data_IF_857134166605
#
_entry.id   IF_857134166605
#
_cell.length_a   1.000
_cell.length_b   1.000
_cell.length_c   1.000
_cell.angle_alpha   90.00
_cell.angle_beta   90.00
_cell.angle_gamma   90.00
#
_symmetry.space_group_name_H-M   'P 1'
#
loop_
_entity.id
_entity.type
_entity.pdbx_description
1 polymer ?
#
# COMPACT_ATOMS: atom_id res chain seq x y z
N UNK A 1 -64.62 42.14 15.34
CA UNK A 1 -64.33 41.50 16.15
C UNK A 1 -65.12 40.14 15.36
N UNK A 2 -64.92 39.28 16.01
CA UNK A 2 -65.02 37.68 15.83
C UNK A 2 -66.73 37.53 15.37
N UNK A 3 -67.10 36.60 14.30
CA UNK A 3 -67.95 35.42 13.96
C UNK A 3 -68.60 35.81 12.31
N UNK A 4 -68.72 34.69 11.93
CA UNK A 4 -70.09 34.37 10.85
C UNK A 4 -69.67 34.48 9.83
N UNK A 5 -69.75 33.52 8.35
CA UNK A 5 -70.39 33.13 7.66
C UNK A 5 -69.29 32.20 6.57
N UNK A 6 -70.23 30.60 6.47
CA UNK A 6 -70.04 29.74 5.15
C UNK A 6 -71.43 30.13 4.40
N UNK A 7 -71.58 29.67 3.33
CA UNK A 7 -71.27 28.73 2.67
C UNK A 7 -70.82 28.98 1.25
N UNK A 8 -70.88 27.55 0.46
CA UNK A 8 -70.74 27.81 -0.87
C UNK A 8 -69.32 27.56 -1.42
N UNK A 9 -69.45 26.23 -2.52
CA UNK A 9 -69.71 25.39 -3.01
C UNK A 9 -68.73 24.60 -4.30
N UNK A 10 -69.21 22.51 -3.85
CA UNK A 10 -69.47 21.98 -4.74
C UNK A 10 -68.10 21.91 -5.99
N UNK A 11 -68.07 20.30 -5.49
CA UNK A 11 -67.45 18.95 -6.12
C UNK A 11 -66.06 18.65 -5.98
N UNK A 12 -65.75 17.67 -5.96
CA UNK A 12 -66.85 16.13 -5.82
C UNK A 12 -65.66 15.38 -6.35
N UNK A 13 -65.57 13.81 -4.61
CA UNK A 13 -65.56 12.93 -5.55
C UNK A 13 -64.22 12.29 -6.05
N UNK A 14 -63.75 11.56 -5.13
CA UNK A 14 -62.59 10.15 -5.39
C UNK A 14 -63.19 9.19 -6.59
N UNK A 15 -62.77 8.06 -7.12
CA UNK A 15 -61.40 6.98 -6.78
C UNK A 15 -61.45 6.83 -8.23
N UNK A 16 -60.71 5.40 -8.23
CA UNK A 16 -61.02 4.10 -9.47
C UNK A 16 -59.93 4.46 -10.66
N UNK A 17 -58.98 3.71 -11.13
CA UNK A 17 -58.31 3.15 -11.80
C UNK A 17 -57.08 2.15 -11.60
N UNK A 18 -56.84 1.76 -10.46
CA UNK A 18 -56.77 0.03 -11.02
C UNK A 18 -57.13 -0.61 -12.37
N UNK A 19 -55.57 -0.99 -12.81
CA UNK A 19 -55.11 -1.75 -13.81
C UNK A 19 -54.12 -2.17 -13.58
N UNK A 20 -54.35 -3.24 -12.87
CA UNK A 20 -53.99 -4.33 -13.46
C UNK A 20 -53.18 -4.88 -15.00
N UNK A 21 -52.28 -5.02 -14.56
CA UNK A 21 -50.90 -6.15 -15.39
C UNK A 21 -50.61 -6.86 -14.21
N UNK A 22 -51.72 -7.84 -13.93
CA UNK A 22 -51.11 -9.32 -13.89
C UNK A 22 -50.19 -10.04 -15.14
N UNK A 23 -48.95 -10.29 -15.39
CA UNK A 23 -48.26 -11.34 -15.84
C UNK A 23 -47.77 -12.50 -14.77
N UNK A 24 -48.82 -13.45 -14.27
CA UNK A 24 -48.63 -14.67 -13.66
C UNK A 24 -47.24 -15.68 -14.35
N UNK A 25 -46.93 -16.61 -13.33
CA UNK A 25 -46.30 -17.63 -14.12
C UNK A 25 -45.08 -17.67 -14.10
N UNK A 26 -43.91 -17.59 -12.47
CA UNK A 26 -43.46 -19.20 -12.60
C UNK A 26 -42.01 -19.35 -11.42
N UNK A 27 -42.62 -20.27 -10.41
CA UNK A 27 -41.79 -20.74 -9.95
C UNK A 27 -41.09 -20.34 -8.35
N UNK A 28 -41.86 -20.06 -7.50
CA UNK A 28 -41.42 -21.03 -6.15
C UNK A 28 -39.89 -21.55 -6.12
N UNK A 29 -39.49 -21.16 -5.40
CA UNK A 29 -38.24 -21.51 -4.44
C UNK A 29 -38.52 -21.08 -2.67
N UNK A 30 -38.97 -21.93 -1.82
CA UNK A 30 -39.32 -20.91 -0.61
C UNK A 30 -38.50 -22.04 0.24
N UNK A 31 -37.83 -21.57 1.51
CA UNK A 31 -36.66 -22.04 2.24
C UNK A 31 -35.17 -22.04 1.56
N UNK A 32 -34.60 -21.27 2.73
CA UNK A 32 -34.63 -21.15 3.91
C UNK A 32 -33.53 -19.75 4.35
N UNK A 33 -34.49 -18.63 5.62
CA UNK A 33 -34.07 -18.75 6.81
C UNK A 33 -32.44 -18.60 6.87
N UNK A 34 -32.17 -17.46 7.18
CA UNK A 34 -31.34 -17.17 8.36
C UNK A 34 -30.13 -15.92 8.22
N UNK A 35 -30.62 -14.79 9.29
CA UNK A 35 -29.47 -14.13 9.62
C UNK A 35 -28.22 -13.69 9.25
N UNK A 36 -28.13 -12.13 8.98
CA UNK A 36 -26.86 -11.65 8.91
C UNK A 36 -25.85 -11.58 9.77
N UNK A 37 -24.41 -11.78 9.58
CA UNK A 37 -23.31 -11.35 10.68
C UNK A 37 -23.02 -10.19 9.49
N UNK A 38 -23.13 -8.95 10.06
CA UNK A 38 -22.43 -7.72 9.54
C UNK A 38 -20.66 -8.49 8.81
N UNK A 39 -20.93 -8.37 6.95
CA UNK A 39 -19.55 -7.89 6.52
C UNK A 39 -19.81 -6.70 6.82
N UNK A 40 -18.33 -6.47 7.44
CA UNK A 40 -18.06 -4.98 7.70
C UNK A 40 -18.11 -4.37 5.94
N UNK A 41 -19.19 -3.87 5.86
CA UNK A 41 -19.04 -2.76 4.69
C UNK A 41 -17.63 -2.27 4.72
N UNK A 42 -16.61 -2.57 3.90
CA UNK A 42 -15.19 -2.35 3.57
C UNK A 42 -15.80 -0.78 3.56
N UNK A 43 -16.05 0.37 4.18
CA UNK A 43 -15.80 1.43 4.25
C UNK A 43 -14.84 1.51 3.48
N UNK A 44 -15.48 2.16 1.79
CA UNK A 44 -14.37 2.62 0.96
C UNK A 44 -14.48 4.05 1.80
N UNK A 45 -13.03 3.98 2.73
CA UNK A 45 -12.47 5.16 3.25
C UNK A 45 -11.82 5.64 2.19
N UNK A 46 -12.26 6.88 1.60
CA UNK A 46 -12.07 8.09 0.46
C UNK A 46 -10.87 8.08 0.16
N UNK A 47 -10.01 7.27 -0.58
CA UNK A 47 -8.79 7.48 -0.49
C UNK A 47 -8.16 8.60 -0.43
N UNK A 48 -7.72 8.90 0.81
CA UNK A 48 -7.32 10.27 1.06
C UNK A 48 -6.14 10.38 -0.23
N UNK A 49 -6.40 11.49 -0.57
CA UNK A 49 -5.05 11.79 -1.68
C UNK A 49 -3.86 12.21 -0.79
N UNK A 50 -3.23 11.31 -0.23
CA UNK A 50 -2.32 11.65 0.56
C UNK A 50 -1.27 12.45 -0.65
N UNK A 51 -1.21 13.81 0.05
CA UNK A 51 -0.14 14.78 -0.57
C UNK A 51 1.25 14.12 -1.03
N UNK A 52 1.25 14.23 -2.26
CA UNK A 52 2.98 13.77 -2.63
C UNK A 52 3.88 13.76 -1.97
N UNK A 53 3.69 15.29 -1.10
CA UNK A 53 4.73 15.47 -0.53
C UNK A 53 4.42 14.48 0.76
N UNK A 54 3.68 14.55 1.75
CA UNK A 54 3.52 13.01 2.01
C UNK A 54 4.80 11.52 2.28
N UNK A 55 3.64 11.55 1.22
CA UNK A 55 4.64 10.11 0.65
C UNK A 55 5.80 10.40 0.32
N UNK A 56 6.60 11.12 -0.22
CA UNK A 56 8.15 11.56 -0.02
C UNK A 56 8.55 12.30 0.98
N UNK A 57 7.64 12.86 2.42
CA UNK A 57 8.24 13.10 3.40
C UNK A 57 8.33 11.56 4.04
N UNK A 58 7.04 10.81 4.33
CA UNK A 58 7.32 9.26 4.99
C UNK A 58 8.31 8.61 4.69
N UNK A 59 8.40 8.79 3.19
CA UNK A 59 9.18 7.98 2.90
C UNK A 59 10.83 8.26 2.54
N UNK A 60 10.97 9.47 2.52
CA UNK A 60 12.56 9.99 2.78
C UNK A 60 12.96 10.00 4.19
N UNK A 61 12.09 9.96 5.09
CA UNK A 61 12.28 10.02 6.51
C UNK A 61 12.72 8.46 6.82
N UNK A 62 11.93 7.92 6.82
CA UNK A 62 12.09 5.93 6.70
C UNK A 62 13.27 5.86 6.14
N UNK A 63 13.78 6.47 4.51
CA UNK A 63 15.13 6.14 4.32
C UNK A 63 16.29 6.33 4.81
N UNK A 64 15.98 7.95 5.32
CA UNK A 64 17.12 8.39 5.81
C UNK A 64 17.74 7.91 7.09
N UNK A 65 16.36 8.04 7.92
CA UNK A 65 16.62 7.34 9.31
C UNK A 65 17.16 5.55 8.97
N UNK A 66 16.79 4.74 8.46
CA UNK A 66 17.59 3.78 7.56
C UNK A 66 18.86 3.84 7.14
N UNK A 67 19.63 4.97 6.50
CA UNK A 67 20.83 5.31 5.85
C UNK A 67 21.31 6.26 6.85
N UNK A 68 20.68 6.65 7.80
CA UNK A 68 21.70 7.64 8.63
C UNK A 68 22.72 6.73 9.63
N UNK A 69 23.93 6.59 9.43
CA UNK A 69 25.57 5.87 9.76
C UNK A 69 25.56 4.34 8.52
N UNK A 70 24.89 4.66 7.53
CA UNK A 70 25.52 3.43 7.18
C UNK A 70 26.81 3.62 6.67
N UNK A 71 27.81 2.48 7.11
CA UNK A 71 28.87 2.29 7.08
C UNK A 71 29.51 2.76 5.98
N UNK A 72 28.80 2.61 4.57
CA UNK A 72 29.68 2.84 3.60
C UNK A 72 29.81 4.00 3.35
N UNK A 73 28.93 5.52 3.49
CA UNK A 73 28.79 7.24 4.33
C UNK A 73 30.44 6.98 4.43
N UNK A 74 30.33 6.58 6.19
CA UNK A 74 32.22 6.56 6.60
C UNK A 74 32.96 6.09 5.75
N UNK A 75 32.85 4.65 5.15
CA UNK A 75 34.19 4.49 4.75
C UNK A 75 34.27 5.38 3.01
N UNK A 76 33.25 5.90 2.34
CA UNK A 76 33.55 6.92 1.19
C UNK A 76 33.91 8.58 2.24
N UNK A 77 33.84 9.15 3.08
CA UNK A 77 34.46 9.90 3.49
C UNK A 77 35.38 9.59 4.49
N UNK A 78 35.87 8.88 4.98
CA UNK A 78 37.12 8.05 5.52
C UNK A 78 38.47 7.70 4.25
N UNK A 79 37.64 7.09 2.90
CA UNK A 79 38.30 6.96 1.25
C UNK A 79 38.91 8.43 1.35
N UNK A 80 37.79 9.02 0.74
CA UNK A 80 38.18 10.70 0.65
C UNK A 80 39.13 11.68 1.42
N UNK A 81 39.11 11.47 2.76
CA UNK A 81 39.91 12.30 3.56
C UNK A 81 41.03 11.84 3.28
N UNK A 82 41.47 10.47 3.92
CA UNK A 82 42.67 9.77 3.38
C UNK A 82 43.59 10.56 1.88
N UNK A 83 42.94 10.00 0.90
CA UNK A 83 42.73 10.31 -0.46
C UNK A 83 43.65 12.21 -0.56
N UNK A 84 44.99 12.26 -1.12
CA UNK A 84 45.54 13.27 -1.97
C UNK A 84 44.51 13.93 -2.96
N UNK A 85 43.53 13.34 -3.53
CA UNK A 85 42.64 13.66 -4.64
C UNK A 85 41.26 13.26 -3.93
N UNK A 86 40.45 14.42 -3.23
CA UNK A 86 39.09 13.83 -3.17
C UNK A 86 38.40 13.85 -3.88
N UNK A 87 38.61 14.60 -4.78
CA UNK A 87 37.52 14.48 -6.27
C UNK A 87 37.65 12.79 -6.92
N UNK A 88 38.66 12.24 -7.01
CA UNK A 88 38.92 11.21 -7.60
C UNK A 88 38.39 10.05 -6.79
N UNK A 89 38.54 10.40 -5.83
CA UNK A 89 37.45 8.75 -4.65
C UNK A 89 36.19 9.31 -5.05
N UNK A 90 35.60 10.31 -5.05
CA UNK A 90 34.12 10.85 -5.04
C UNK A 90 33.57 10.62 -6.27
N UNK A 91 34.23 10.26 -7.49
CA UNK A 91 33.71 10.13 -8.87
C UNK A 91 33.81 8.65 -8.98
N UNK A 92 35.01 7.78 -8.36
CA UNK A 92 35.51 6.13 -8.28
C UNK A 92 34.15 5.74 -7.89
N UNK A 93 33.71 6.14 -6.13
CA UNK A 93 32.67 5.87 -5.51
C UNK A 93 31.13 5.96 -6.36
N UNK A 94 31.37 7.27 -7.23
CA UNK A 94 29.73 7.34 -7.86
C UNK A 94 29.67 6.50 -9.09
N UNK A 95 30.63 5.95 -9.82
CA UNK A 95 30.86 5.23 -10.80
C UNK A 95 30.67 3.79 -10.40
N UNK A 96 31.09 3.37 -9.18
CA UNK A 96 31.28 1.76 -8.61
C UNK A 96 29.43 1.84 -8.01
N UNK A 97 28.97 2.97 -7.75
CA UNK A 97 27.72 2.51 -6.78
C UNK A 97 27.05 2.66 -8.35
N UNK A 98 26.92 3.50 -9.26
CA UNK A 98 26.15 3.73 -10.85
C UNK A 98 26.21 2.13 -11.49
N UNK A 99 27.34 1.87 -11.33
CA UNK A 99 27.80 0.38 -12.31
C UNK A 99 27.35 -1.00 -11.23
N UNK A 100 27.76 -0.61 -10.08
CA UNK A 100 26.32 -2.05 -8.97
C UNK A 100 24.99 -1.83 -9.12
N UNK A 101 24.34 -0.91 -9.30
CA UNK A 101 23.27 -0.47 -9.25
C UNK A 101 22.53 -0.80 -10.54
N UNK A 102 22.90 -0.64 -11.31
CA UNK A 102 22.59 -0.73 -13.16
C UNK A 102 22.76 -2.41 -13.24
N UNK A 103 23.46 -2.89 -12.52
CA UNK A 103 24.21 -4.44 -12.48
C UNK A 103 23.10 -4.93 -11.49
N UNK A 104 22.97 -4.88 -9.95
CA UNK A 104 21.68 -5.02 -9.60
C UNK A 104 20.49 -5.47 -9.71
N UNK A 105 20.29 -4.22 -10.92
CA UNK A 105 18.99 -4.07 -11.44
C UNK A 105 18.44 -4.97 -12.59
N UNK A 106 19.56 -5.02 -13.13
CA UNK A 106 19.66 -6.60 -14.68
C UNK A 106 19.48 -7.37 -14.15
N UNK A 107 20.23 -8.04 -13.48
CA UNK A 107 20.40 -9.59 -12.08
C UNK A 107 19.13 -9.28 -11.51
N UNK A 108 18.50 -8.89 -10.96
CA UNK A 108 16.93 -8.27 -10.13
C UNK A 108 15.75 -8.84 -10.97
N UNK A 109 15.83 -7.82 -12.35
CA UNK A 109 15.42 -7.93 -13.32
C UNK A 109 15.13 -9.74 -14.12
N UNK A 110 16.07 -9.85 -14.14
CA UNK A 110 16.18 -11.57 -14.56
C UNK A 110 15.83 -12.56 -13.68
N UNK A 111 16.37 -12.41 -12.91
CA UNK A 111 15.76 -13.16 -11.67
C UNK A 111 13.96 -13.27 -11.30
N UNK A 112 13.90 -12.15 -11.22
CA UNK A 112 12.23 -12.00 -11.19
C UNK A 112 11.59 -12.40 -12.18
N UNK A 113 12.01 -12.26 -13.69
CA UNK A 113 11.52 -12.97 -14.65
C UNK A 113 11.51 -14.24 -14.65
N UNK A 114 12.42 -15.21 -13.68
CA UNK A 114 12.10 -16.61 -13.93
C UNK A 114 11.73 -17.22 -12.29
N UNK A 115 12.09 -16.50 -11.27
CA UNK A 115 11.36 -17.02 -10.11
C UNK A 115 9.87 -16.19 -9.39
N UNK A 116 9.54 -17.24 -8.67
CA UNK A 116 8.35 -16.66 -8.81
C UNK A 116 8.35 -15.68 -7.09
N UNK A 117 8.01 -14.49 -6.74
CA UNK A 117 8.12 -13.43 -5.76
C UNK A 117 8.01 -14.43 -4.51
N UNK A 118 7.12 -15.21 -4.07
CA UNK A 118 6.94 -16.09 -3.28
C UNK A 118 9.15 -16.68 -2.74
N UNK A 119 9.21 -17.16 -3.42
CA UNK A 119 11.18 -17.77 -3.44
C UNK A 119 11.37 -16.83 -3.37
N UNK A 120 11.41 -15.79 -3.85
CA UNK A 120 12.61 -14.56 -3.86
C UNK A 120 12.62 -13.83 -2.59
N UNK A 121 11.06 -13.56 -1.86
CA UNK A 121 10.86 -13.31 -0.05
C UNK A 121 11.19 -14.13 0.61
N UNK A 122 11.25 -15.81 0.32
CA UNK A 122 11.74 -16.51 1.46
C UNK A 122 13.17 -16.52 1.44
N UNK A 123 13.56 -16.74 0.05
CA UNK A 123 15.16 -16.37 0.31
C UNK A 123 15.76 -15.12 0.69
N UNK A 124 15.30 -14.28 0.71
CA UNK A 124 15.80 -13.27 1.17
C UNK A 124 15.69 -13.49 2.77
N UNK A 125 14.62 -13.62 3.28
CA UNK A 125 14.36 -13.96 5.09
C UNK A 125 15.55 -15.27 5.61
N UNK A 126 15.36 -16.13 4.37
CA UNK A 126 16.62 -17.19 4.90
C UNK A 126 18.37 -16.41 4.98
N UNK A 127 18.58 -15.65 3.73
CA UNK A 127 20.02 -15.26 3.47
C UNK A 127 19.70 -14.22 4.62
N UNK A 128 19.49 -13.25 5.53
CA UNK A 128 19.12 -12.51 6.30
C UNK A 128 19.44 -12.71 7.78
N UNK A 129 18.77 -14.17 7.70
CA UNK A 129 18.99 -15.35 9.27
C UNK A 129 20.45 -15.82 9.25
N UNK A 130 20.75 -16.34 8.02
CA UNK A 130 22.08 -17.03 7.98
C UNK A 130 23.20 -15.96 8.11
N UNK A 131 23.33 -14.55 7.66
CA UNK A 131 24.04 -13.61 7.88
C UNK A 131 23.76 -13.18 9.68
N UNK A 132 23.12 -13.24 9.86
CA UNK A 132 22.86 -12.55 11.55
C UNK A 132 23.12 -13.98 12.22
N UNK A 133 22.94 -15.22 12.12
CA UNK A 133 23.40 -16.35 13.03
C UNK A 133 24.92 -16.25 12.99
N UNK A 134 25.57 -15.90 11.49
CA UNK A 134 27.03 -15.96 11.44
C UNK A 134 27.79 -15.09 12.35
N UNK A 135 27.16 -13.50 12.02
CA UNK A 135 27.87 -12.36 12.80
C UNK A 135 27.67 -12.55 13.80
N UNK A 136 26.32 -13.40 14.64
CA UNK A 136 25.89 -13.42 16.20
C UNK A 136 26.96 -14.59 16.61
N UNK A 137 27.58 -15.48 16.08
CA UNK A 137 28.64 -16.28 16.08
C UNK A 137 29.86 -15.67 16.39
N UNK A 138 30.61 -15.34 14.56
CA UNK A 138 31.52 -14.57 14.96
C UNK A 138 32.19 -13.61 16.30
N UNK A 139 30.96 -12.98 16.59
CA UNK A 139 30.85 -11.76 17.64
C UNK A 139 31.20 -12.97 19.60
N UNK A 140 30.43 -13.90 19.00
CA UNK A 140 30.92 -14.64 20.39
C UNK A 140 32.38 -15.63 20.04
N UNK A 141 33.01 -16.11 19.15
CA UNK A 141 34.07 -16.30 18.76
C UNK A 141 35.05 -16.01 18.54
N UNK A 142 35.07 -14.95 18.74
CA UNK A 142 36.00 -13.79 18.09
C UNK A 142 36.67 -12.65 19.87
N UNK A 143 36.53 -13.40 20.78
CA UNK A 143 36.64 -13.39 22.06
C UNK A 143 37.87 -13.88 22.38
#
# INVERSE_FOLDING_TARGET
MKLDSAPLGISGISPSEIELELKDSNDFNLTSDQCLPDQPVVADNPRKQESVLVVFGTTFITIFLAEIGDKTQLSTLLMSAESHSPWVVFIGSAAALITTSLLGVLLGSWIASRLSPKTVEKSAGVMLLLISVMLFWDVFIGH
#
